data_IF_838316251470
#
_entry.id   IF_838316251470
#
_cell.length_a   1.000
_cell.length_b   1.000
_cell.length_c   1.000
_cell.angle_alpha   90.00
_cell.angle_beta   90.00
_cell.angle_gamma   90.00
#
_symmetry.space_group_name_H-M   'P 1'
#
loop_
_entity.id
_entity.type
_entity.pdbx_description
1 polymer ?
#
# COMPACT_ATOMS: atom_id res chain seq x y z
N UNK A 1 43.21 -15.86 1.12
CA UNK A 1 42.15 -15.98 0.69
C UNK A 1 41.97 -14.76 0.22
N UNK A 2 41.08 -14.04 -1.20
CA UNK A 2 41.20 -12.74 -1.16
C UNK A 2 39.59 -12.04 -1.27
N UNK A 3 39.96 -10.92 -0.36
CA UNK A 3 38.64 -10.27 -0.27
C UNK A 3 37.93 -10.25 -1.65
N UNK A 4 38.03 -10.13 -2.58
CA UNK A 4 37.63 -10.36 -4.17
C UNK A 4 37.06 -11.73 -4.19
N UNK A 5 37.44 -13.06 -3.31
CA UNK A 5 36.64 -13.80 -3.14
C UNK A 5 35.05 -13.91 -2.59
N UNK A 6 35.17 -13.21 -1.13
CA UNK A 6 34.02 -13.04 -0.12
C UNK A 6 32.97 -12.38 -1.51
N UNK A 7 33.64 -11.11 -1.79
CA UNK A 7 32.90 -10.23 -2.94
C UNK A 7 31.88 -10.67 -4.21
N UNK A 8 32.49 -11.92 -4.57
CA UNK A 8 32.16 -12.97 -5.19
C UNK A 8 30.81 -14.13 -5.38
N UNK A 9 31.37 -13.65 -4.16
CA UNK A 9 30.28 -15.24 -2.88
C UNK A 9 29.07 -14.26 -3.08
N UNK A 10 28.74 -13.29 -2.50
CA UNK A 10 27.59 -12.77 -2.44
C UNK A 10 26.92 -12.40 -3.42
N UNK A 11 26.95 -13.17 -4.59
CA UNK A 11 25.94 -12.98 -5.87
C UNK A 11 24.73 -13.75 -6.03
N UNK A 12 24.21 -13.83 -4.76
CA UNK A 12 23.00 -14.75 -4.54
C UNK A 12 22.44 -13.98 -3.40
N UNK A 13 22.83 -13.20 -2.89
CA UNK A 13 22.46 -12.54 -1.25
C UNK A 13 21.62 -11.18 -1.21
N UNK A 14 20.55 -11.32 -0.58
CA UNK A 14 20.12 -9.49 -1.09
C UNK A 14 20.94 -8.79 -0.19
N UNK A 15 21.52 -7.32 -0.65
CA UNK A 15 22.73 -7.00 -0.32
C UNK A 15 22.20 -6.43 1.14
N UNK A 16 23.51 -5.66 2.28
CA UNK A 16 22.79 -5.30 3.55
C UNK A 16 22.40 -4.50 3.54
N UNK A 17 22.69 -3.35 2.27
CA UNK A 17 21.24 -1.96 2.30
C UNK A 17 20.13 -2.74 2.50
N UNK A 18 19.85 -3.52 1.37
CA UNK A 18 18.57 -4.05 1.63
C UNK A 18 17.57 -4.69 2.78
N UNK A 19 18.47 -5.27 2.95
CA UNK A 19 18.19 -5.80 4.46
C UNK A 19 17.76 -4.92 5.50
N UNK A 20 18.61 -3.98 5.78
CA UNK A 20 18.57 -2.68 6.62
C UNK A 20 17.13 -1.49 6.19
N UNK A 21 17.25 -1.64 5.07
CA UNK A 21 15.83 -0.60 3.89
C UNK A 21 14.18 -1.64 5.01
N UNK A 22 14.40 -3.14 4.80
CA UNK A 22 13.68 -3.87 5.27
C UNK A 22 12.90 -4.28 6.54
N UNK A 23 14.31 -3.88 7.17
CA UNK A 23 14.07 -3.88 8.76
C UNK A 23 13.08 -2.38 9.35
N UNK A 24 13.86 -1.33 8.77
CA UNK A 24 13.51 0.01 8.65
C UNK A 24 12.37 0.12 8.29
N UNK A 25 11.38 -0.17 7.47
CA UNK A 25 10.10 -0.59 6.94
C UNK A 25 8.88 -1.28 7.29
N UNK A 26 9.40 -2.40 8.37
CA UNK A 26 9.08 -2.74 9.20
C UNK A 26 8.51 -2.51 10.58
N UNK A 27 9.65 -1.15 10.90
CA UNK A 27 9.45 -1.06 12.15
C UNK A 27 8.62 0.16 12.33
N UNK A 28 8.76 1.32 11.20
CA UNK A 28 8.55 2.68 11.03
C UNK A 28 7.17 2.76 11.42
N UNK A 29 6.46 1.64 11.17
CA UNK A 29 4.89 2.38 11.92
C UNK A 29 4.17 2.22 12.94
N UNK A 30 5.31 1.69 13.58
CA UNK A 30 5.51 1.06 15.33
C UNK A 30 6.09 2.60 16.27
N UNK A 31 6.67 3.45 15.81
CA UNK A 31 7.43 4.62 15.88
C UNK A 31 6.33 5.95 16.14
N UNK A 32 4.89 5.89 15.13
CA UNK A 32 4.82 6.50 15.27
C UNK A 32 3.72 6.84 16.44
N UNK A 33 3.60 6.25 17.05
CA UNK A 33 2.92 6.21 19.03
C UNK A 33 3.80 7.61 19.38
N UNK A 34 5.26 6.73 19.37
CA UNK A 34 6.05 7.71 20.12
C UNK A 34 6.48 9.13 19.39
N UNK A 35 6.49 9.36 18.41
CA UNK A 35 7.00 10.52 18.13
C UNK A 35 5.52 11.15 18.29
N UNK A 36 4.57 11.25 18.28
CA UNK A 36 3.40 11.83 18.70
C UNK A 36 3.05 12.45 20.24
N UNK A 37 3.92 11.47 21.10
CA UNK A 37 4.38 12.30 22.43
C UNK A 37 5.00 13.17 22.63
N UNK A 38 6.22 13.55 21.83
CA UNK A 38 6.76 15.25 21.38
C UNK A 38 6.82 15.66 20.44
N UNK A 39 6.11 15.31 19.00
CA UNK A 39 5.82 16.12 18.05
C UNK A 39 4.20 16.58 18.07
N UNK A 40 3.83 17.81 17.20
CA UNK A 40 2.51 17.81 16.60
C UNK A 40 1.82 16.19 15.80
N UNK A 41 0.74 16.49 15.27
CA UNK A 41 0.12 15.35 14.37
C UNK A 41 0.69 15.71 12.64
N UNK A 42 0.69 16.85 12.54
CA UNK A 42 1.14 17.59 11.51
C UNK A 42 2.69 17.40 11.45
N UNK A 43 3.43 17.57 12.15
CA UNK A 43 4.93 17.25 12.09
C UNK A 43 5.11 15.63 11.81
N UNK A 44 4.89 14.55 12.60
CA UNK A 44 4.65 13.39 12.52
C UNK A 44 4.19 12.78 11.10
N UNK A 45 3.15 13.35 10.77
CA UNK A 45 2.85 13.14 9.48
C UNK A 45 3.24 13.75 7.76
N UNK A 46 4.22 14.88 8.37
CA UNK A 46 5.32 15.54 7.34
C UNK A 46 6.20 14.34 7.20
N UNK A 47 6.83 14.28 8.64
CA UNK A 47 8.09 13.14 8.37
C UNK A 47 7.70 11.65 7.37
N UNK A 48 6.64 11.73 7.91
CA UNK A 48 6.15 9.85 7.43
C UNK A 48 5.87 10.09 5.68
N UNK A 49 5.23 11.21 5.41
CA UNK A 49 5.12 11.50 4.23
C UNK A 49 6.06 11.62 3.33
N UNK A 50 7.26 12.37 3.87
CA UNK A 50 8.45 12.38 3.72
C UNK A 50 9.31 10.93 3.03
N UNK A 51 9.17 10.19 4.21
CA UNK A 51 9.73 9.21 4.26
C UNK A 51 9.24 7.94 2.98
N UNK A 52 7.62 7.96 3.62
CA UNK A 52 7.35 7.03 2.56
C UNK A 52 6.96 7.60 0.57
N UNK A 53 7.27 9.04 0.55
CA UNK A 53 7.60 9.65 -0.59
C UNK A 53 9.09 9.25 -1.30
N UNK A 54 10.08 8.91 -0.22
CA UNK A 54 11.62 8.70 -0.50
C UNK A 54 11.72 7.23 -1.83
N UNK A 55 10.57 6.45 -1.03
CA UNK A 55 10.02 5.22 -1.43
C UNK A 55 10.56 4.96 -3.49
N UNK A 56 10.83 4.46 -3.91
CA UNK A 56 11.28 4.19 -5.20
C UNK A 56 9.26 3.44 -5.79
N UNK A 57 8.83 3.98 -6.33
CA UNK A 57 7.65 4.14 -7.01
C UNK A 57 7.67 2.60 -7.72
N UNK A 58 8.37 2.63 -8.73
CA UNK A 58 8.17 1.37 -9.41
C UNK A 58 9.71 0.75 -9.31
N UNK A 59 9.24 -0.73 -8.74
CA UNK A 59 10.69 -1.76 -8.80
C UNK A 59 10.80 -2.96 -9.75
N UNK A 60 11.75 -3.09 -9.82
CA UNK A 60 12.21 -4.18 -10.68
C UNK A 60 11.60 -5.60 -10.33
N UNK A 61 11.14 -6.13 -11.02
CA UNK A 61 10.07 -7.69 -10.89
C UNK A 61 10.24 -8.63 -9.86
N UNK A 62 11.64 -8.38 -8.87
CA UNK A 62 11.85 -9.56 -8.26
C UNK A 62 12.30 -8.55 -6.67
N UNK A 63 12.11 -7.62 -6.73
CA UNK A 63 12.65 -6.72 -5.21
C UNK A 63 12.62 -7.22 -3.80
N UNK A 64 12.79 -8.09 -2.99
CA UNK A 64 12.45 -8.19 -1.89
C UNK A 64 11.28 -7.62 -1.08
N UNK A 65 12.08 -6.18 -1.50
CA UNK A 65 11.35 -4.87 -0.77
C UNK A 65 9.91 -4.64 -0.62
N UNK A 66 9.40 -4.88 -1.85
CA UNK A 66 7.97 -4.51 -2.55
C UNK A 66 7.03 -4.97 -1.52
N UNK A 67 6.88 -6.13 -1.19
CA UNK A 67 6.24 -7.16 -0.01
C UNK A 67 6.26 -5.99 1.10
N UNK A 68 6.92 -5.81 1.71
CA UNK A 68 7.45 -4.66 2.55
C UNK A 68 6.91 -3.24 2.46
N UNK A 69 7.57 -2.63 1.90
CA UNK A 69 6.83 -1.41 1.48
C UNK A 69 5.24 -1.73 1.59
N UNK A 70 4.94 -2.80 0.62
CA UNK A 70 2.99 -2.87 0.77
C UNK A 70 2.66 -3.08 2.08
N UNK A 71 3.40 -3.56 3.30
CA UNK A 71 2.66 -3.70 4.29
C UNK A 71 2.89 -3.07 5.41
N UNK A 72 4.15 -2.05 5.48
CA UNK A 72 4.53 -0.53 5.58
C UNK A 72 3.47 0.63 5.44
N UNK A 73 3.07 0.35 4.31
CA UNK A 73 1.54 1.26 3.82
C UNK A 73 0.49 0.97 4.26
N UNK A 74 -0.19 -0.49 4.30
CA UNK A 74 -0.77 -0.70 4.83
C UNK A 74 -1.03 -0.95 6.92
N UNK A 75 0.22 -0.91 7.62
CA UNK A 75 0.24 -0.81 9.03
C UNK A 75 0.36 0.60 9.20
N UNK A 76 0.40 2.05 7.98
CA UNK A 76 0.41 3.37 8.21
C UNK A 76 -1.05 3.54 8.53
N UNK A 77 -1.88 2.90 6.91
CA UNK A 77 -3.21 3.25 7.33
C UNK A 77 -4.46 2.60 8.06
N UNK A 78 -3.43 1.33 9.08
CA UNK A 78 -3.87 1.05 10.47
C UNK A 78 -3.74 1.80 11.38
N UNK A 79 -2.76 2.74 11.60
CA UNK A 79 -2.32 3.47 12.41
C UNK A 79 -3.13 4.61 13.07
N UNK A 80 -2.92 4.84 14.42
CA UNK A 80 -3.64 5.88 14.87
C UNK A 80 -3.05 7.31 14.72
N UNK A 81 -2.52 7.15 13.70
CA UNK A 81 -1.74 8.64 13.26
C UNK A 81 -2.45 8.38 11.54
N UNK A 82 -3.16 7.81 11.03
CA UNK A 82 -4.04 7.86 10.55
C UNK A 82 -5.32 7.66 10.08
N UNK A 83 -5.94 7.27 11.24
CA UNK A 83 -7.38 7.92 12.09
C UNK A 83 -7.55 9.89 12.56
N UNK A 84 -6.82 10.10 12.45
CA UNK A 84 -6.69 11.74 12.92
C UNK A 84 -7.05 12.47 11.27
N UNK A 85 -7.94 13.32 11.06
CA UNK A 85 -7.94 13.88 9.20
C UNK A 85 -7.08 14.68 9.45
N UNK A 86 -6.24 15.63 10.04
CA UNK A 86 -5.56 16.75 9.99
C UNK A 86 -3.92 16.04 9.39
N UNK A 87 -3.68 14.70 10.25
CA UNK A 87 -2.63 13.95 9.32
C UNK A 87 -3.50 13.10 8.36
N UNK A 88 -4.30 12.84 8.23
CA UNK A 88 -4.92 11.80 6.86
C UNK A 88 -5.08 12.55 5.83
N UNK A 89 -5.25 14.04 5.47
CA UNK A 89 -5.36 14.42 4.30
C UNK A 89 -3.54 14.87 4.03
N UNK A 90 -2.73 14.97 4.63
CA UNK A 90 -1.30 15.27 4.42
C UNK A 90 -0.41 13.69 3.91
N UNK A 91 -0.91 12.62 4.10
CA UNK A 91 -0.77 11.12 4.02
C UNK A 91 -1.03 10.98 2.77
N UNK A 92 -2.57 11.07 3.03
CA UNK A 92 -3.38 10.44 1.46
C UNK A 92 -2.78 10.98 0.12
N UNK A 93 -2.32 11.83 -0.34
CA UNK A 93 -1.88 11.54 -1.66
C UNK A 93 -0.60 10.96 -1.99
N UNK A 94 0.77 11.10 -0.69
CA UNK A 94 1.63 9.77 -0.79
C UNK A 94 0.81 8.33 -1.06
N UNK A 95 0.27 7.63 -0.15
CA UNK A 95 -0.74 6.38 0.22
C UNK A 95 -1.07 6.18 -1.34
N UNK A 96 -2.01 7.08 -1.66
CA UNK A 96 -2.57 6.78 -3.18
C UNK A 96 -1.83 6.83 -4.26
N UNK A 97 -0.04 7.36 -4.13
CA UNK A 97 0.43 7.38 -5.58
C UNK A 97 1.34 5.80 -5.01
N UNK A 98 1.49 5.49 -4.37
CA UNK A 98 2.34 3.95 -3.52
C UNK A 98 1.40 2.97 -4.01
N UNK A 99 0.10 3.21 -3.84
CA UNK A 99 -0.98 2.27 -3.95
C UNK A 99 -1.47 1.80 -5.42
N UNK A 100 -1.78 3.27 -6.39
CA UNK A 100 -1.43 3.09 -7.73
C UNK A 100 -0.41 2.19 -8.37
N UNK A 101 0.99 2.67 -7.98
CA UNK A 101 1.93 1.75 -7.93
C UNK A 101 2.38 0.35 -8.16
N UNK A 102 1.74 -0.09 -6.90
CA UNK A 102 1.62 -1.05 -6.50
C UNK A 102 0.55 -1.84 -7.40
N UNK A 103 -0.56 -1.17 -7.95
CA UNK A 103 -1.99 -1.68 -8.87
C UNK A 103 -1.26 -2.02 -9.90
N UNK A 104 -0.78 -0.78 -10.33
CA UNK A 104 0.03 -0.67 -11.98
C UNK A 104 1.00 -1.96 -12.11
N UNK A 105 1.66 -2.18 -11.45
CA UNK A 105 2.70 -3.65 -11.58
C UNK A 105 1.96 -4.52 -10.96
N UNK A 106 0.35 -4.97 -10.91
CA UNK A 106 0.08 -6.08 -10.47
C UNK A 106 0.05 -6.44 -9.29
N UNK A 107 0.87 -6.16 -8.34
CA UNK A 107 1.50 -6.76 -7.12
C UNK A 107 0.53 -6.81 -5.84
N UNK A 108 0.56 -7.72 -5.92
CA UNK A 108 -0.73 -8.44 -4.12
C UNK A 108 -1.87 -7.25 -4.16
N UNK A 109 -2.68 -7.32 -4.94
CA UNK A 109 -3.52 -6.64 -5.27
C UNK A 109 -4.52 -6.69 -4.31
N UNK A 110 -4.59 -8.47 -4.00
CA UNK A 110 -5.32 -8.51 -2.04
C UNK A 110 -5.03 -7.49 -1.62
N UNK A 111 -3.99 -7.44 -1.16
CA UNK A 111 -3.44 -6.29 0.11
C UNK A 111 -3.41 -4.86 -0.36
N UNK A 112 -3.41 -4.29 -1.68
CA UNK A 112 -3.82 -3.00 -2.54
C UNK A 112 -5.29 -2.92 -1.91
N UNK A 113 -6.10 -3.67 -1.91
CA UNK A 113 -7.62 -3.26 -2.03
C UNK A 113 -7.95 -3.56 -1.11
N UNK A 114 -7.74 -4.32 0.55
CA UNK A 114 -7.47 -3.93 1.88
C UNK A 114 -7.21 -2.78 2.31
N UNK A 115 -6.06 -2.47 2.06
CA UNK A 115 -5.56 -0.64 2.22
C UNK A 115 -6.71 -0.24 1.72
N UNK A 116 -7.27 -0.18 0.23
CA UNK A 116 -8.11 0.93 -0.22
C UNK A 116 -9.45 0.53 0.84
N UNK A 117 -10.00 -0.42 1.10
CA UNK A 117 -11.33 -0.94 2.25
C UNK A 117 -11.05 0.13 3.29
N UNK A 118 -9.68 -0.22 4.08
CA UNK A 118 -9.44 0.61 5.45
C UNK A 118 -9.43 2.14 5.33
N UNK A 119 -8.66 2.92 3.81
CA UNK A 119 -8.89 4.28 3.85
C UNK A 119 -10.32 4.62 3.70
N UNK A 120 -11.04 3.82 2.82
CA UNK A 120 -12.61 4.36 2.35
C UNK A 120 -13.85 3.94 4.21
N UNK A 121 -13.38 3.23 4.63
CA UNK A 121 -13.71 2.80 6.02
C UNK A 121 -13.69 4.08 6.91
N UNK A 122 -12.66 4.72 6.96
CA UNK A 122 -12.28 5.95 7.74
C UNK A 122 -13.15 6.94 7.12
N UNK A 123 -12.80 7.09 6.01
CA UNK A 123 -13.75 7.93 5.11
C UNK A 123 -15.15 8.35 5.76
N UNK A 124 -15.95 7.09 5.24
CA UNK A 124 -16.87 6.91 5.63
C UNK A 124 -17.43 7.25 7.08
N UNK A 125 -16.32 6.50 8.19
CA UNK A 125 -16.19 6.83 9.71
C UNK A 125 -16.71 8.64 10.19
N UNK A 126 -16.05 9.45 9.30
CA UNK A 126 -16.51 10.64 9.99
C UNK A 126 -17.08 11.62 9.17
N UNK A 127 -18.02 11.06 7.51
CA UNK A 127 -19.12 11.52 7.55
C UNK A 127 -20.03 12.01 8.43
N UNK A 128 -20.16 11.01 9.38
CA UNK A 128 -21.39 10.96 10.71
C UNK A 128 -21.24 12.02 11.80
N UNK A 129 -19.90 12.39 11.26
CA UNK A 129 -19.94 12.97 12.68
C UNK A 129 -19.13 15.24 12.44
N UNK A 130 -18.90 14.97 11.43
CA UNK A 130 -18.48 16.35 11.23
C UNK A 130 -18.44 17.23 9.78
N UNK A 131 -18.35 18.13 8.64
CA UNK A 131 -18.36 18.60 7.74
C UNK A 131 -17.64 17.96 6.00
N UNK A 132 -19.14 18.10 5.48
CA UNK A 132 -19.17 17.51 4.15
C UNK A 132 -18.07 17.73 3.06
N UNK A 133 -17.68 19.00 3.12
CA UNK A 133 -16.87 19.66 1.92
C UNK A 133 -15.37 18.52 1.91
N UNK A 134 -14.83 18.09 3.16
CA UNK A 134 -13.44 17.17 3.79
C UNK A 134 -13.53 16.01 3.43
N UNK A 135 -14.53 15.34 3.35
CA UNK A 135 -14.80 13.84 2.89
C UNK A 135 -14.84 13.61 1.17
N UNK A 136 -15.68 14.84 0.52
CA UNK A 136 -16.15 14.88 -0.74
C UNK A 136 -14.49 14.88 -1.36
N UNK A 137 -13.51 15.53 -0.96
CA UNK A 137 -11.98 15.98 -1.36
C UNK A 137 -10.98 14.39 -1.14
N UNK A 138 -11.52 14.42 -0.21
CA UNK A 138 -10.47 12.87 0.04
C UNK A 138 -11.49 11.72 -0.85
N UNK A 139 -12.77 11.74 -1.10
CA UNK A 139 -13.22 10.72 -2.15
C UNK A 139 -12.45 10.89 -3.19
N UNK A 140 -12.64 11.86 -3.79
CA UNK A 140 -12.37 12.83 -5.56
C UNK A 140 -10.89 12.61 -5.73
N UNK A 141 -9.92 12.91 -4.76
CA UNK A 141 -8.87 12.38 -4.44
C UNK A 141 -8.41 10.77 -4.84
N UNK A 142 -9.03 10.03 -4.52
CA UNK A 142 -9.18 8.41 -4.27
C UNK A 142 -9.48 8.11 -5.53
N UNK A 143 -10.92 8.65 -6.04
CA UNK A 143 -10.96 8.06 -7.24
C UNK A 143 -10.15 8.66 -8.77
N UNK A 144 -9.59 9.60 -8.33
CA UNK A 144 -8.89 10.19 -9.50
C UNK A 144 -7.65 9.56 -9.56
N UNK A 145 -7.19 9.12 -8.37
CA UNK A 145 -5.88 8.30 -8.31
C UNK A 145 -5.69 7.09 -8.67
N UNK A 146 -7.09 6.50 -8.32
CA UNK A 146 -6.75 4.59 -8.77
C UNK A 146 -8.37 4.38 -9.13
N UNK A 147 -9.15 5.24 -9.85
CA UNK A 147 -10.35 4.19 -10.69
C UNK A 147 -9.69 4.09 -11.89
N UNK A 148 -8.53 4.93 -12.69
CA UNK A 148 -8.08 4.75 -14.18
C UNK A 148 -7.46 3.05 -14.00
N UNK A 149 -6.59 2.98 -13.17
CA UNK A 149 -5.78 2.01 -12.77
C UNK A 149 -6.90 0.36 -12.57
N UNK A 150 -7.60 0.94 -10.95
CA UNK A 150 -8.36 -0.05 -11.32
C UNK A 150 -9.35 -1.14 -12.30
N UNK A 151 -9.91 -0.12 -13.56
CA UNK A 151 -10.26 -0.05 -14.52
C UNK A 151 -9.38 -1.58 -15.99
N UNK A 152 -8.21 -0.82 -15.68
CA UNK A 152 -7.31 -1.29 -16.60
C UNK A 152 -6.40 -3.16 -15.86
N UNK A 153 -6.42 -2.55 -14.98
CA UNK A 153 -6.84 -4.52 -13.84
C UNK A 153 -7.55 -5.43 -13.63
N UNK A 154 -8.51 -4.93 -13.75
CA UNK A 154 -10.15 -5.57 -14.07
C UNK A 154 -9.85 -6.04 -15.89
N UNK A 155 -9.90 -4.92 -16.50
CA UNK A 155 -9.52 -5.49 -18.37
C UNK A 155 -8.41 -6.24 -18.27
N UNK A 156 -7.50 -6.23 -17.79
CA UNK A 156 -6.28 -6.81 -17.83
C UNK A 156 -6.21 -8.47 -17.10
N UNK A 157 -7.22 -8.62 -16.22
CA UNK A 157 -7.48 -9.97 -15.68
C UNK A 157 -8.52 -10.82 -16.55
N UNK A 158 -9.38 -10.21 -16.90
CA UNK A 158 -10.74 -10.55 -17.38
C UNK A 158 -10.21 -10.87 -18.95
N UNK A 159 -9.25 -10.26 -19.90
CA UNK A 159 -9.05 -10.40 -20.84
C UNK A 159 -7.70 -11.78 -20.91
N UNK A 160 -7.40 -12.20 -19.91
CA UNK A 160 -6.53 -13.54 -20.09
C UNK A 160 -7.25 -14.31 -20.29
N UNK A 161 -6.32 -15.07 -21.34
CA UNK A 161 -7.33 -16.46 -22.01
C UNK A 161 -7.64 -17.76 -21.10
N UNK A 162 -8.61 -18.26 -21.27
CA UNK A 162 -9.14 -19.30 -19.93
C UNK A 162 -8.07 -20.15 -20.19
N UNK A 163 -7.41 -20.83 -19.93
CA UNK A 163 -5.74 -21.49 -20.06
C UNK A 163 -6.84 -23.03 -20.40
N UNK A 164 -6.42 -23.64 -21.80
CA UNK A 164 -7.72 -24.81 -22.04
C UNK A 164 -6.58 -25.71 -21.13
N UNK A 165 -7.26 -26.36 -20.15
CA UNK A 165 -7.10 -27.02 -19.46
C UNK A 165 -7.17 -27.88 -17.90
N UNK A 166 -8.22 -28.80 -18.11
CA UNK A 166 -8.46 -29.76 -17.30
C UNK A 166 -9.57 -28.78 -16.05
N UNK A 167 -11.06 -29.44 -16.39
CA UNK A 167 -12.23 -29.65 -15.34
C UNK A 167 -11.90 -30.12 -14.07
N UNK A 168 -11.12 -29.44 -13.57
CA UNK A 168 -11.77 -29.04 -12.22
C UNK A 168 -11.70 -27.62 -11.36
N UNK A 169 -12.91 -27.29 -11.36
CA UNK A 169 -13.69 -26.02 -10.61
C UNK A 169 -13.06 -25.84 -9.33
N UNK A 170 -11.78 -24.66 -9.28
CA UNK A 170 -11.52 -24.49 -8.29
C UNK A 170 -12.18 -23.21 -7.81
N UNK A 171 -12.80 -23.92 -6.51
CA UNK A 171 -13.76 -22.73 -6.27
C UNK A 171 -13.27 -21.19 -5.18
N UNK A 172 -11.71 -21.10 -5.96
CA UNK A 172 -11.06 -20.28 -5.22
C UNK A 172 -10.87 -18.79 -6.33
N UNK A 173 -11.42 -18.45 -7.58
CA UNK A 173 -11.74 -17.48 -8.39
C UNK A 173 -13.26 -16.74 -7.97
N UNK A 174 -14.47 -17.18 -7.34
CA UNK A 174 -15.27 -16.82 -6.69
C UNK A 174 -15.51 -15.89 -5.03
N UNK A 175 -14.30 -16.61 -4.44
CA UNK A 175 -13.69 -15.97 -3.24
C UNK A 175 -13.45 -14.76 -3.23
N UNK A 176 -12.66 -14.56 -3.96
CA UNK A 176 -11.73 -12.97 -4.18
C UNK A 176 -13.01 -11.59 -4.69
N UNK A 177 -13.70 -11.94 -5.77
CA UNK A 177 -14.93 -11.35 -6.30
C UNK A 177 -16.02 -11.10 -5.41
N UNK A 178 -16.61 -11.95 -4.84
CA UNK A 178 -17.48 -12.22 -3.65
C UNK A 178 -17.08 -11.24 -2.52
N UNK A 179 -15.60 -11.38 -2.46
CA UNK A 179 -14.74 -10.64 -1.18
C UNK A 179 -15.05 -9.26 -1.15
N UNK A 180 -14.71 -9.01 -2.50
CA UNK A 180 -14.74 -7.24 -2.91
C UNK A 180 -16.29 -6.97 -2.99
N UNK A 181 -17.18 -7.64 -2.93
CA UNK A 181 -18.55 -7.48 -3.38
C UNK A 181 -18.97 -7.10 -2.15
N UNK A 182 -18.81 -8.06 -1.31
CA UNK A 182 -19.49 -8.25 0.37
C UNK A 182 -18.76 -7.19 1.36
N UNK A 183 -17.87 -6.63 1.09
CA UNK A 183 -17.50 -5.84 2.04
C UNK A 183 -17.35 -4.15 1.60
N UNK A 184 -18.12 -4.00 0.31
CA UNK A 184 -18.91 -2.53 -0.37
C UNK A 184 -20.14 -2.53 -0.11
N UNK A 185 -21.05 -3.72 0.28
CA UNK A 185 -22.84 -3.56 -0.11
C UNK A 185 -22.68 -3.62 1.93
#
# INVERSE_FOLDING_TARGET
MSIRFFLSQENKITSPVTQTQAVFLRTFPAVYGELLKIFTVREVAGFVRETLGSLPATARAECPLEAVKLHCIAKTVESQLYTNTESRCILLPVVLRLLQAHMQEQRDLVMCARILTSMLSLVRKYDSTATEPVVSEEVDLIVDSLLVVLMRTILEITNRPQAAGTNMRLQFQDITVCVFIRNIA
#
